data_IF_668055711324
#
_entry.id   IF_668055711324
#
_cell.length_a   1.000
_cell.length_b   1.000
_cell.length_c   1.000
_cell.angle_alpha   90.00
_cell.angle_beta   90.00
_cell.angle_gamma   90.00
#
_symmetry.space_group_name_H-M   'P 1'
#
loop_
_entity.id
_entity.type
_entity.pdbx_description
1 polymer ?
#
# COMPACT_ATOMS: atom_id res chain seq x y z
N UNK A 1 -15.69 8.50 25.34
CA UNK A 1 -14.72 7.31 24.92
C UNK A 1 -13.89 8.13 24.52
N UNK A 2 -12.66 7.90 24.91
CA UNK A 2 -11.20 9.27 24.14
C UNK A 2 -11.05 8.38 23.06
N UNK A 3 -11.12 9.21 21.69
CA UNK A 3 -10.90 8.81 20.50
C UNK A 3 -9.47 9.01 19.96
N UNK A 4 -8.50 9.35 20.62
CA UNK A 4 -6.98 9.55 20.88
C UNK A 4 -6.27 8.41 21.25
N UNK A 5 -6.67 7.63 22.17
CA UNK A 5 -6.27 6.74 22.98
C UNK A 5 -6.84 5.26 21.76
N UNK A 6 -8.21 5.38 21.63
CA UNK A 6 -8.36 4.19 20.65
C UNK A 6 -7.75 4.53 19.15
N UNK A 7 -7.77 5.69 18.64
CA UNK A 7 -6.67 5.49 17.23
C UNK A 7 -5.12 5.49 17.46
N UNK A 8 -5.08 5.41 18.93
CA UNK A 8 -3.02 5.15 19.22
C UNK A 8 -3.34 4.29 19.51
N UNK A 9 -4.31 2.94 19.43
CA UNK A 9 -4.19 1.81 19.63
C UNK A 9 -4.54 0.85 18.18
N UNK A 10 -5.35 1.86 17.93
CA UNK A 10 -5.60 1.27 16.43
C UNK A 10 -4.45 1.72 15.24
N UNK A 11 -3.70 2.09 15.59
CA UNK A 11 -2.43 2.84 14.72
C UNK A 11 -1.11 1.30 15.01
N UNK A 12 -1.53 0.79 16.02
CA UNK A 12 -0.18 -0.42 16.55
C UNK A 12 -0.99 -1.18 16.24
N UNK A 13 -1.93 -1.58 16.08
CA UNK A 13 -2.61 -2.97 15.58
C UNK A 13 -2.61 -2.83 14.42
N UNK A 14 -2.92 -2.40 13.62
CA UNK A 14 -2.84 -2.31 12.07
C UNK A 14 -1.21 -2.48 11.68
N UNK A 15 -0.31 -2.51 12.32
CA UNK A 15 1.40 -2.56 11.82
C UNK A 15 1.20 -4.28 12.35
N UNK A 16 0.12 -5.24 12.28
CA UNK A 16 0.18 -6.15 12.79
C UNK A 16 0.39 -7.30 11.33
N UNK A 17 -0.80 -6.24 10.25
CA UNK A 17 -0.63 -7.10 9.29
C UNK A 17 0.43 -7.51 8.57
N UNK A 18 0.94 -6.61 8.60
CA UNK A 18 2.35 -6.70 7.62
C UNK A 18 3.10 -7.67 8.69
N UNK A 19 3.51 -7.36 9.61
CA UNK A 19 4.45 -8.37 10.72
C UNK A 19 4.32 -9.40 10.75
N UNK A 20 2.98 -9.64 10.83
CA UNK A 20 2.23 -11.09 11.36
C UNK A 20 1.59 -12.05 10.77
N UNK A 21 0.90 -11.30 9.66
CA UNK A 21 -0.33 -11.56 8.51
C UNK A 21 0.31 -12.28 6.94
N UNK A 22 1.01 -11.53 6.76
CA UNK A 22 1.62 -11.78 5.26
C UNK A 22 3.23 -12.30 5.24
N UNK A 23 3.63 -13.16 4.10
CA UNK A 23 4.95 -13.85 4.17
C UNK A 23 5.74 -12.75 4.26
N UNK A 24 6.90 -12.65 5.34
CA UNK A 24 8.01 -11.92 4.97
C UNK A 24 8.92 -11.57 3.86
N UNK A 25 8.58 -12.53 2.65
CA UNK A 25 9.41 -12.65 1.18
C UNK A 25 8.49 -11.73 0.15
N UNK A 26 7.42 -11.43 0.87
CA UNK A 26 6.07 -10.89 -0.48
C UNK A 26 6.58 -9.09 0.31
N UNK A 27 6.71 -8.51 -0.32
CA UNK A 27 6.82 -6.64 -0.16
C UNK A 27 5.06 -6.31 -0.35
N UNK A 28 4.80 -5.90 1.31
CA UNK A 28 3.24 -5.63 1.79
C UNK A 28 3.44 -4.00 2.48
N UNK A 29 2.91 -2.91 2.32
CA UNK A 29 2.91 -1.79 3.22
C UNK A 29 1.31 -1.24 3.76
N UNK A 30 1.03 -0.95 5.09
CA UNK A 30 -0.01 -0.44 5.45
C UNK A 30 0.89 1.20 6.55
N UNK A 31 0.25 2.35 5.54
CA UNK A 31 1.15 3.31 6.64
C UNK A 31 -0.42 4.07 6.28
N UNK A 32 -0.40 4.80 7.55
CA UNK A 32 -1.01 5.87 8.26
C UNK A 32 -0.45 7.12 8.07
N UNK A 33 -0.52 7.57 6.88
CA UNK A 33 0.05 9.21 6.42
C UNK A 33 -0.39 10.01 6.98
N UNK A 34 -1.96 10.08 7.68
CA UNK A 34 -2.16 11.33 8.35
C UNK A 34 -3.33 10.66 9.76
N UNK A 35 -2.78 11.52 10.65
CA UNK A 35 -3.93 11.04 12.08
C UNK A 35 -3.94 12.72 12.27
N UNK A 36 -5.42 12.99 12.94
CA UNK A 36 -5.90 14.64 13.32
C UNK A 36 -7.36 14.27 14.37
N UNK A 37 -6.91 14.88 15.09
CA UNK A 37 -8.35 15.05 16.39
C UNK A 37 -7.92 15.56 17.34
N UNK A 38 -9.14 15.85 18.21
CA UNK A 38 -8.70 16.62 19.58
C UNK A 38 -8.61 18.21 18.73
N UNK A 39 -9.42 18.78 19.86
CA UNK A 39 -9.66 20.22 19.80
C UNK A 39 -8.59 21.27 21.16
N UNK A 40 -8.69 20.87 21.95
CA UNK A 40 -7.86 21.36 23.23
C UNK A 40 -7.58 20.81 24.02
N UNK A 41 -6.18 20.86 24.82
CA UNK A 41 -5.03 19.98 25.28
C UNK A 41 -5.82 19.52 27.01
N UNK A 42 -7.27 20.02 27.24
CA UNK A 42 -7.77 19.92 28.48
C UNK A 42 -9.08 19.05 28.61
N UNK A 43 -9.43 18.69 26.82
CA UNK A 43 -10.56 18.17 26.50
C UNK A 43 -10.41 16.95 25.80
N UNK A 44 -11.37 15.72 26.31
CA UNK A 44 -10.87 14.76 25.74
C UNK A 44 -11.24 14.87 24.17
N UNK A 45 -10.55 14.26 23.43
CA UNK A 45 -11.41 14.04 22.00
C UNK A 45 -12.58 13.09 21.85
N UNK A 46 -13.53 13.66 20.94
CA UNK A 46 -14.98 12.71 20.93
C UNK A 46 -14.20 12.03 19.13
N UNK A 47 -13.54 12.75 18.35
CA UNK A 47 -13.37 12.15 16.96
C UNK A 47 -11.82 12.42 16.64
N UNK A 48 -11.63 11.54 15.81
CA UNK A 48 -10.03 11.42 15.42
C UNK A 48 -10.22 10.68 14.25
N UNK A 49 -9.78 11.23 13.03
CA UNK A 49 -9.56 10.76 11.37
C UNK A 49 -8.22 10.42 11.25
N UNK A 50 -8.21 9.16 11.09
CA UNK A 50 -6.63 8.77 10.40
C UNK A 50 -6.59 8.28 8.52
N UNK A 51 -6.55 8.64 7.97
CA UNK A 51 -6.00 8.19 6.99
C UNK A 51 -4.58 7.98 6.18
N UNK A 52 -4.73 6.90 5.25
CA UNK A 52 -3.71 6.03 4.66
C UNK A 52 -3.24 5.53 4.10
N UNK A 53 -2.65 4.87 3.36
CA UNK A 53 -2.19 3.73 1.79
C UNK A 53 -2.30 2.07 2.24
N UNK A 54 -2.76 1.46 1.76
CA UNK A 54 -1.96 -0.06 1.71
C UNK A 54 -1.50 -0.55 0.21
N UNK A 55 -0.66 -1.32 0.10
CA UNK A 55 0.07 -1.49 -1.37
C UNK A 55 0.95 -3.22 -0.99
N UNK A 56 0.80 -4.02 -2.12
CA UNK A 56 1.31 -4.97 -1.90
C UNK A 56 1.42 -5.37 -3.41
N UNK A 57 2.46 -6.76 -3.72
CA UNK A 57 2.69 -6.74 -4.96
C UNK A 57 1.96 -8.34 -4.95
N UNK A 58 0.81 -8.30 -4.15
CA UNK A 58 0.46 -10.01 -4.63
C UNK A 58 -1.46 -9.94 -4.33
N UNK A 59 -2.31 -9.93 -5.44
CA UNK A 59 -3.66 -10.01 -4.98
C UNK A 59 -3.99 -10.12 -3.98
N UNK A 60 -3.28 -11.48 -3.34
CA UNK A 60 -3.77 -12.40 -2.42
C UNK A 60 -3.93 -11.35 -0.95
N UNK A 61 -1.82 -10.99 -0.83
CA UNK A 61 -1.47 -9.38 0.28
C UNK A 61 -2.69 -8.60 0.12
N UNK A 62 -3.31 -7.94 -0.85
CA UNK A 62 -3.45 -6.62 -1.08
C UNK A 62 -5.51 -6.94 -0.50
N UNK A 63 -5.96 -7.96 -0.80
CA UNK A 63 -7.45 -9.19 -0.43
C UNK A 63 -7.08 -9.21 1.38
N UNK A 64 -5.74 -9.73 1.76
CA UNK A 64 -5.84 -9.67 2.98
C UNK A 64 -6.00 -8.63 3.90
N UNK A 65 -5.14 -7.43 3.53
CA UNK A 65 -4.68 -6.30 3.75
C UNK A 65 -6.34 -5.83 4.47
N UNK A 66 -7.14 -5.50 3.37
CA UNK A 66 -8.52 -4.91 3.47
C UNK A 66 -9.54 -6.19 4.70
N UNK A 67 -9.61 -7.17 4.33
CA UNK A 67 -9.90 -8.24 5.37
C UNK A 67 -9.34 -7.95 6.78
N UNK A 68 -8.08 -8.01 6.64
CA UNK A 68 -7.60 -7.86 8.28
C UNK A 68 -7.67 -6.29 9.12
N UNK A 69 -7.59 -5.39 8.29
CA UNK A 69 -7.90 -3.82 8.67
C UNK A 69 -9.44 -3.70 9.04
N UNK A 70 -10.29 -4.76 8.66
CA UNK A 70 -11.69 -4.79 9.09
C UNK A 70 -11.80 -5.35 10.47
N UNK A 71 -11.57 -6.77 10.12
CA UNK A 71 -11.32 -7.44 11.76
C UNK A 71 -10.89 -6.30 12.81
N UNK A 72 -9.45 -6.23 12.36
CA UNK A 72 -8.78 -5.60 13.82
C UNK A 72 -9.30 -3.43 14.37
N UNK A 73 -10.29 -3.35 12.91
CA UNK A 73 -11.04 -2.31 13.50
C UNK A 73 -12.20 -2.42 14.10
N UNK A 74 -13.00 -3.54 13.88
CA UNK A 74 -13.94 -4.53 14.67
C UNK A 74 -13.56 -4.58 15.71
N UNK A 75 -12.48 -5.12 16.28
CA UNK A 75 -12.08 -5.76 17.17
C UNK A 75 -12.07 -4.50 18.30
N UNK A 76 -10.85 -3.22 18.04
CA UNK A 76 -10.50 -2.50 18.65
C UNK A 76 -12.17 -1.30 19.27
N UNK A 77 -13.13 -1.09 18.22
CA UNK A 77 -13.73 -0.91 18.70
C UNK A 77 -14.94 -1.60 19.42
N UNK A 78 -15.14 -2.64 19.52
CA UNK A 78 -15.91 -3.42 20.44
C UNK A 78 -14.89 -3.14 21.67
N UNK A 79 -13.59 -3.17 21.69
CA UNK A 79 -12.31 -3.16 23.12
C UNK A 79 -12.79 -1.95 23.69
N UNK A 80 -13.31 -1.09 23.13
CA UNK A 80 -12.98 0.61 23.90
C UNK A 80 -14.13 0.61 23.77
N UNK A 81 -15.42 0.49 23.41
CA UNK A 81 -16.60 1.08 23.28
C UNK A 81 -16.94 2.13 22.36
N UNK A 82 -15.72 1.97 21.30
CA UNK A 82 -16.12 3.21 20.17
C UNK A 82 -16.92 2.61 18.86
N UNK A 83 -17.44 3.76 18.25
CA UNK A 83 -17.74 3.57 16.78
C UNK A 83 -16.30 4.42 15.56
N UNK A 84 -16.29 2.91 14.74
CA UNK A 84 -15.16 3.27 14.11
C UNK A 84 -15.69 2.95 12.89
N UNK A 85 -15.97 4.35 11.30
CA UNK A 85 -16.56 3.80 10.37
C UNK A 85 -14.97 3.70 9.14
N UNK A 86 -15.27 2.69 8.62
CA UNK A 86 -14.27 2.50 7.66
C UNK A 86 -14.51 2.23 6.22
N UNK A 87 -13.72 3.48 5.99
CA UNK A 87 -13.76 3.23 3.95
C UNK A 87 -12.45 3.24 3.42
N UNK A 88 -12.75 2.19 2.46
CA UNK A 88 -11.56 1.86 1.69
C UNK A 88 -11.89 1.47 0.56
N UNK A 89 -11.18 1.97 -0.11
CA UNK A 89 -11.15 2.35 -1.55
C UNK A 89 -10.37 1.26 -2.26
N UNK A 90 -10.20 0.58 -3.11
CA UNK A 90 -8.92 -0.45 -3.87
C UNK A 90 -8.59 0.38 -4.62
N UNK A 91 -7.24 1.13 -4.73
CA UNK A 91 -6.05 1.63 -5.25
C UNK A 91 -5.87 0.72 -6.47
N UNK A 92 -4.44 1.34 -7.54
CA UNK A 92 -4.32 0.37 -8.46
C UNK A 92 -3.83 -1.20 -7.93
N UNK A 93 -4.26 -1.91 -8.72
CA UNK A 93 -3.73 -3.49 -9.09
C UNK A 93 -1.69 -3.00 -9.09
N UNK A 94 -1.29 -3.94 -8.86
CA UNK A 94 0.29 -4.28 -9.11
C UNK A 94 0.89 -4.00 -10.60
N UNK A 95 1.43 -3.58 -10.95
CA UNK A 95 1.97 -3.37 -11.83
C UNK A 95 3.21 -4.60 -12.72
N UNK A 96 2.36 -5.11 -13.20
CA UNK A 96 2.80 -6.56 -13.58
C UNK A 96 3.23 -7.03 -14.95
N UNK A 97 4.98 -6.33 -14.91
CA UNK A 97 5.30 -6.79 -16.74
C UNK A 97 4.89 -8.46 -16.81
N UNK A 98 4.65 -8.49 -18.37
CA UNK A 98 4.66 -9.81 -18.99
C UNK A 98 5.72 -10.18 -19.71
N UNK A 99 6.62 -11.17 -19.20
CA UNK A 99 7.93 -11.96 -18.87
C UNK A 99 8.64 -11.18 -21.08
N UNK A 100 7.53 -12.08 -21.47
CA UNK A 100 8.09 -11.92 -22.93
C UNK A 100 8.19 -10.60 -23.14
N UNK A 101 6.98 -9.54 -23.09
CA UNK A 101 7.02 -8.13 -23.26
C UNK A 101 8.49 -7.23 -22.78
N UNK A 102 9.02 -7.70 -21.42
CA UNK A 102 10.00 -7.13 -20.50
C UNK A 102 11.55 -7.87 -20.85
N UNK A 103 11.60 -8.88 -21.65
CA UNK A 103 12.49 -9.14 -22.53
C UNK A 103 12.64 -8.50 -23.02
N UNK A 104 11.89 -8.45 -24.54
CA UNK A 104 11.75 -7.63 -25.70
C UNK A 104 12.06 -6.16 -25.97
N UNK A 105 11.33 -5.62 -24.77
CA UNK A 105 12.12 -4.00 -24.32
C UNK A 105 13.18 -4.07 -23.90
N UNK A 106 13.88 -5.34 -22.80
CA UNK A 106 15.20 -4.81 -22.56
C UNK A 106 16.37 -5.49 -23.34
N UNK A 107 16.28 -6.49 -24.47
CA UNK A 107 16.96 -6.82 -25.76
C UNK A 107 16.98 -5.31 -26.68
N UNK A 108 16.33 -4.78 -26.37
CA UNK A 108 15.92 -3.42 -27.78
C UNK A 108 16.89 -2.10 -26.92
N UNK A 109 16.68 -2.03 -25.48
CA UNK A 109 17.44 -1.25 -24.53
C UNK A 109 19.12 -1.37 -24.78
N UNK A 110 19.51 -2.71 -24.72
CA UNK A 110 20.74 -3.04 -24.65
C UNK A 110 21.37 -2.94 -26.18
N UNK A 111 20.48 -2.61 -26.99
CA UNK A 111 21.39 -2.30 -28.06
C UNK A 111 21.56 -0.38 -28.70
N UNK A 112 20.59 0.11 -27.78
CA UNK A 112 20.52 1.89 -27.92
C UNK A 112 21.63 1.82 -26.56
N UNK A 113 21.27 1.44 -25.24
CA UNK A 113 22.60 2.06 -24.69
C UNK A 113 22.96 1.19 -23.68
N UNK A 114 23.69 0.32 -24.32
CA UNK A 114 24.51 -0.73 -24.00
C UNK A 114 24.73 -0.87 -22.53
N UNK A 115 25.99 -1.37 -21.47
CA UNK A 115 26.22 -1.06 -20.27
C UNK A 115 25.22 -0.17 -19.21
N UNK A 116 24.19 0.69 -19.92
CA UNK A 116 23.38 1.84 -19.51
C UNK A 116 22.42 1.16 -19.01
N UNK A 117 21.76 -0.26 -19.17
CA UNK A 117 20.81 -0.66 -19.02
C UNK A 117 21.13 -1.53 -17.82
N UNK A 118 19.69 -1.95 -17.06
CA UNK A 118 19.77 -2.23 -15.66
C UNK A 118 18.53 -3.52 -15.49
N UNK A 119 19.49 -4.38 -14.25
CA UNK A 119 17.74 -5.18 -13.98
C UNK A 119 16.62 -4.78 -13.93
N UNK A 120 15.38 -5.63 -13.97
CA UNK A 120 14.19 -4.98 -13.28
C UNK A 120 13.93 -3.91 -11.99
N UNK A 121 13.57 -2.55 -11.87
CA UNK A 121 13.66 -2.22 -10.73
C UNK A 121 12.36 -2.71 -10.20
N UNK A 122 11.82 -2.75 -8.97
CA UNK A 122 10.99 -2.87 -7.88
C UNK A 122 10.75 -1.81 -7.09
N UNK A 123 8.90 -1.22 -7.62
CA UNK A 123 8.87 -0.20 -6.85
C UNK A 123 7.78 -0.42 -6.16
N UNK A 124 7.73 0.00 -4.59
CA UNK A 124 6.17 0.27 -4.41
C UNK A 124 5.58 1.30 -4.74
N UNK A 125 5.79 1.93 -5.35
CA UNK A 125 5.10 2.85 -6.05
C UNK A 125 3.33 2.60 -7.00
N UNK A 126 2.54 3.27 -6.90
CA UNK A 126 1.23 3.00 -7.39
C UNK A 126 0.99 3.79 -9.07
N UNK A 127 0.56 3.22 -10.12
CA UNK A 127 1.04 2.98 -11.29
C UNK A 127 -0.27 2.84 -12.34
N UNK A 128 -1.21 3.58 -12.86
CA UNK A 128 -2.29 3.37 -13.60
C UNK A 128 -1.98 2.34 -14.71
N UNK A 129 -1.16 2.33 -15.47
CA UNK A 129 -0.32 1.71 -16.64
C UNK A 129 -0.82 0.16 -16.19
N UNK A 130 -0.83 -0.33 -14.52
CA UNK A 130 -1.52 -1.31 -14.28
C UNK A 130 -2.84 -2.36 -14.80
N UNK A 131 -3.89 -1.69 -15.43
CA UNK A 131 -4.66 -1.37 -15.58
C UNK A 131 -4.71 -2.06 -17.12
N UNK A 132 -3.91 -1.31 -17.69
CA UNK A 132 -4.12 -1.81 -19.01
C UNK A 132 -3.33 -3.51 -19.49
N UNK A 133 -2.12 -3.56 -18.30
CA UNK A 133 -1.13 -4.87 -18.24
C UNK A 133 -1.91 -6.02 -18.05
N UNK A 134 -3.48 -5.52 -17.06
CA UNK A 134 -4.91 -6.39 -16.92
C UNK A 134 -4.81 -7.57 -18.22
N UNK A 135 -5.04 -6.56 -19.15
CA UNK A 135 -5.84 -6.79 -20.96
C UNK A 135 -5.13 -6.96 -21.84
N UNK A 136 -3.90 -6.61 -21.88
CA UNK A 136 -2.85 -6.74 -22.86
C UNK A 136 -2.00 -6.79 -22.75
N UNK A 137 -0.93 -7.92 -23.56
CA UNK A 137 0.25 -7.70 -22.67
C UNK A 137 1.24 -6.72 -22.78
N UNK A 138 2.20 -6.29 -22.04
CA UNK A 138 3.05 -4.71 -22.16
C UNK A 138 4.04 -5.24 -21.00
N UNK A 139 4.90 -4.06 -21.21
CA UNK A 139 6.07 -3.38 -20.57
C UNK A 139 6.32 -2.80 -19.82
N UNK A 140 5.78 -2.00 -18.77
CA UNK A 140 6.48 -0.67 -18.06
C UNK A 140 7.62 -0.42 -18.09
N UNK A 141 7.65 0.66 -17.84
CA UNK A 141 9.90 0.75 -17.90
C UNK A 141 9.98 2.02 -17.41
N UNK A 142 11.04 2.38 -16.59
CA UNK A 142 11.76 3.38 -16.31
C UNK A 142 12.77 4.06 -17.61
N UNK A 143 12.81 5.20 -17.22
CA UNK A 143 14.36 5.79 -18.51
C UNK A 143 14.76 6.57 -17.26
N UNK A 144 16.16 6.80 -17.39
CA UNK A 144 17.04 7.57 -16.23
C UNK A 144 17.06 8.82 -16.85
N UNK A 145 16.49 9.89 -16.10
CA UNK A 145 16.73 11.23 -16.40
C UNK A 145 16.80 12.35 -15.13
N UNK A 146 18.01 12.12 -14.52
CA UNK A 146 17.87 12.66 -13.53
C UNK A 146 19.26 13.90 -13.92
N UNK A 147 19.22 14.84 -13.61
CA UNK A 147 20.33 15.81 -14.02
C UNK A 147 21.61 15.69 -13.25
N UNK A 148 22.82 15.78 -14.15
CA UNK A 148 23.86 15.92 -13.20
C UNK A 148 24.03 16.55 -12.09
#
# INVERSE_FOLDING_TARGET
VDAIVVAAHLVQALQTIVSRNTNPLESTVVTIGKINGGHNFNIIADEVILSGTARAYTEKNRSLIKTRMADIIEGIAKTYNAEIAFDYEDGYPPTINHSESATKVLKAAEKVVGQGTGPPFLSMGGEDFSYYLQKVPGCYFFIGSSPD
#
